data_IF_676209838825
#
_entry.id   IF_676209838825
#
_cell.length_a   1.000
_cell.length_b   1.000
_cell.length_c   1.000
_cell.angle_alpha   90.00
_cell.angle_beta   90.00
_cell.angle_gamma   90.00
#
_symmetry.space_group_name_H-M   'P 1'
#
loop_
_entity.id
_entity.type
_entity.pdbx_description
1 polymer ?
#
# COMPACT_ATOMS: atom_id res chain seq x y z
N UNK A 1 14.87 -29.27 -1.50
CA UNK A 1 15.64 -28.66 -0.58
C UNK A 1 16.86 -27.71 -0.88
N UNK A 2 16.68 -26.50 -1.34
CA UNK A 2 17.55 -25.33 -1.51
C UNK A 2 17.59 -24.07 -0.48
N UNK A 3 17.77 -23.81 0.71
CA UNK A 3 17.41 -22.69 1.36
C UNK A 3 17.63 -21.63 0.95
N UNK A 4 16.79 -20.80 0.17
CA UNK A 4 16.83 -19.41 -0.35
C UNK A 4 17.07 -18.17 0.87
N UNK A 5 17.91 -18.07 1.30
CA UNK A 5 18.63 -17.18 2.16
C UNK A 5 18.32 -15.48 1.89
N UNK A 6 17.00 -14.61 2.49
CA UNK A 6 17.19 -13.86 2.10
C UNK A 6 18.39 -13.07 2.59
N UNK A 7 18.80 -12.58 1.65
CA UNK A 7 19.97 -11.43 1.66
C UNK A 7 19.24 -10.30 2.11
N UNK A 8 19.96 -10.56 3.34
CA UNK A 8 19.71 -8.84 4.40
C UNK A 8 20.85 -7.97 3.70
N UNK A 9 20.38 -6.67 3.87
CA UNK A 9 21.41 -5.93 3.04
C UNK A 9 22.42 -5.95 3.74
N UNK A 10 23.77 -5.95 3.32
CA UNK A 10 25.07 -5.65 3.60
C UNK A 10 25.57 -4.60 4.73
N UNK A 11 25.47 -4.52 5.81
CA UNK A 11 25.96 -3.34 6.61
C UNK A 11 27.32 -2.48 6.31
N UNK A 12 27.89 -3.17 4.98
CA UNK A 12 28.96 -2.07 4.53
C UNK A 12 28.29 -1.50 3.64
N UNK A 13 27.17 -1.42 2.81
CA UNK A 13 26.40 -0.48 1.90
C UNK A 13 26.85 1.07 2.99
N UNK A 14 27.59 1.62 3.00
CA UNK A 14 28.17 3.08 3.59
C UNK A 14 26.49 3.71 3.51
N UNK A 15 26.54 3.60 5.04
CA UNK A 15 24.82 3.97 5.44
C UNK A 15 25.15 5.80 6.23
N UNK A 16 26.23 6.00 5.62
CA UNK A 16 26.32 7.49 5.39
C UNK A 16 27.65 7.86 4.56
N UNK A 17 26.11 8.21 3.72
CA UNK A 17 27.47 8.94 2.46
C UNK A 17 28.70 9.92 2.65
N UNK A 18 29.39 9.41 2.88
CA UNK A 18 30.90 10.33 3.54
C UNK A 18 30.77 11.94 3.11
N UNK A 19 30.54 11.89 1.80
CA UNK A 19 30.35 13.21 0.81
C UNK A 19 28.98 14.01 1.78
N UNK A 20 28.15 13.20 1.84
CA UNK A 20 26.59 14.01 2.17
C UNK A 20 26.96 14.19 3.51
N UNK A 21 27.57 13.39 4.42
CA UNK A 21 27.51 13.25 5.99
C UNK A 21 28.57 14.75 6.11
N UNK A 22 29.77 14.81 5.35
CA UNK A 22 30.43 15.35 5.26
C UNK A 22 29.58 17.44 4.97
N UNK A 23 28.87 17.49 3.88
CA UNK A 23 28.47 18.40 3.53
C UNK A 23 27.22 19.38 4.47
N UNK A 24 26.28 17.96 5.27
CA UNK A 24 25.86 18.48 6.14
C UNK A 24 26.53 19.06 7.68
N UNK A 25 27.15 18.54 7.75
CA UNK A 25 27.77 18.53 9.14
C UNK A 25 28.72 20.14 8.76
N UNK A 26 29.45 20.31 7.36
CA UNK A 26 29.68 21.74 7.15
C UNK A 26 28.41 22.36 7.35
N UNK A 27 27.59 22.13 6.47
CA UNK A 27 26.77 23.52 6.56
C UNK A 27 26.03 24.21 7.74
N UNK A 28 25.99 23.07 9.09
CA UNK A 28 25.68 22.93 10.12
C UNK A 28 27.01 23.98 11.09
N UNK A 29 28.20 23.50 10.69
CA UNK A 29 29.12 24.13 11.23
C UNK A 29 29.24 25.81 10.71
N UNK A 30 29.28 26.10 9.42
CA UNK A 30 29.18 27.54 8.70
C UNK A 30 28.15 28.11 8.98
N UNK A 31 26.79 27.54 9.11
CA UNK A 31 25.61 28.41 10.02
C UNK A 31 25.55 29.02 11.21
N UNK A 32 26.37 28.02 12.16
CA UNK A 32 26.37 28.45 13.41
C UNK A 32 27.46 29.21 13.75
N UNK A 33 28.71 29.45 12.89
CA UNK A 33 30.21 30.00 12.90
C UNK A 33 29.48 31.04 12.41
N UNK A 34 28.81 31.76 10.94
CA UNK A 34 28.03 32.59 10.73
C UNK A 34 27.08 33.33 12.00
N UNK A 35 26.39 32.93 12.60
CA UNK A 35 25.36 32.90 13.53
C UNK A 35 26.20 33.45 14.99
N UNK A 36 27.48 32.69 15.38
CA UNK A 36 28.37 33.41 16.27
C UNK A 36 29.07 34.43 15.93
N UNK A 37 29.66 34.69 14.76
CA UNK A 37 30.30 35.79 14.49
C UNK A 37 29.58 36.65 14.23
N UNK A 38 28.54 36.86 13.78
CA UNK A 38 27.24 38.19 13.45
C UNK A 38 26.54 38.38 15.12
N UNK A 39 26.98 37.61 16.06
CA UNK A 39 25.99 37.54 17.51
C UNK A 39 27.16 38.50 17.97
N UNK A 40 28.72 38.45 17.53
CA UNK A 40 29.64 39.46 18.39
C UNK A 40 29.67 40.90 17.88
N UNK A 41 28.95 41.37 16.48
CA UNK A 41 28.87 42.61 15.92
C UNK A 41 27.60 43.44 16.08
N UNK A 42 26.57 42.96 16.66
CA UNK A 42 25.09 43.50 16.71
C UNK A 42 24.68 43.59 18.12
N UNK A 43 24.48 44.62 18.50
CA UNK A 43 23.91 45.00 20.28
C UNK A 43 22.54 44.43 20.51
N UNK A 44 22.32 44.45 21.83
CA UNK A 44 21.14 43.41 21.65
C UNK A 44 19.25 44.12 21.69
N UNK A 45 19.78 45.37 21.57
CA UNK A 45 18.46 46.08 21.21
C UNK A 45 17.46 45.81 20.08
N UNK A 46 17.90 45.35 19.14
CA UNK A 46 16.74 45.08 18.10
C UNK A 46 17.24 43.45 17.19
N UNK A 47 16.51 42.79 17.76
CA UNK A 47 16.23 40.99 17.30
C UNK A 47 15.99 40.97 16.81
N UNK A 48 15.04 41.48 16.14
CA UNK A 48 13.88 41.23 14.73
C UNK A 48 14.71 41.78 13.41
N UNK A 49 15.33 43.18 13.34
CA UNK A 49 16.09 43.01 12.77
C UNK A 49 17.55 42.35 12.13
N UNK A 50 18.21 42.05 13.39
CA UNK A 50 19.26 41.28 13.19
C UNK A 50 18.45 39.52 12.53
N UNK A 51 17.79 38.92 13.12
CA UNK A 51 17.43 37.87 12.55
C UNK A 51 16.97 37.85 11.11
N UNK A 52 16.42 38.48 10.54
CA UNK A 52 16.11 38.82 9.35
C UNK A 52 17.65 39.40 8.34
N UNK A 53 18.27 40.10 8.64
CA UNK A 53 19.45 40.22 8.06
C UNK A 53 20.58 38.87 8.25
N UNK A 54 20.98 38.44 9.27
CA UNK A 54 21.37 36.93 8.90
C UNK A 54 21.09 36.02 8.45
N UNK A 55 19.83 36.16 8.21
CA UNK A 55 18.43 35.02 6.97
C UNK A 55 18.98 35.38 5.60
N UNK A 56 19.04 36.68 5.30
CA UNK A 56 19.16 37.28 3.67
C UNK A 56 20.84 37.30 3.36
N UNK A 57 21.27 37.41 4.25
CA UNK A 57 23.03 37.51 3.79
C UNK A 57 22.99 35.88 4.01
N UNK A 58 22.86 35.10 4.46
CA UNK A 58 22.88 33.50 4.40
C UNK A 58 22.63 33.07 3.06
N UNK A 59 21.04 33.75 3.24
CA UNK A 59 20.48 33.43 1.81
C UNK A 59 20.77 33.77 0.18
N UNK A 60 21.35 34.86 0.30
CA UNK A 60 22.27 35.35 -0.73
C UNK A 60 23.79 34.51 -0.78
N UNK A 61 24.24 34.29 -0.04
CA UNK A 61 25.79 33.47 0.15
C UNK A 61 25.44 32.41 -0.43
N UNK A 62 24.47 31.52 -0.05
CA UNK A 62 24.13 29.91 -0.53
C UNK A 62 23.40 30.23 -1.90
N UNK A 63 22.99 30.93 -2.70
CA UNK A 63 22.68 31.25 -3.69
C UNK A 63 23.77 31.50 -4.74
N UNK A 64 24.87 32.57 -4.22
CA UNK A 64 26.17 32.24 -4.97
C UNK A 64 26.97 31.49 -5.04
N UNK A 65 27.08 30.78 -3.91
CA UNK A 65 27.87 29.61 -3.53
C UNK A 65 27.45 28.15 -4.78
N UNK A 66 25.82 27.97 -5.09
CA UNK A 66 25.17 27.36 -5.48
C UNK A 66 25.81 27.63 -7.15
N UNK A 67 25.52 28.84 -7.18
CA UNK A 67 25.98 29.72 -8.88
C UNK A 67 27.73 28.97 -9.42
N UNK A 68 28.43 29.96 -8.38
CA UNK A 68 29.67 29.82 -8.35
C UNK A 68 30.01 28.21 -8.82
N UNK A 69 29.72 27.14 -7.69
CA UNK A 69 29.50 25.37 -8.32
C UNK A 69 29.50 24.89 -8.87
N UNK A 70 28.12 25.47 -10.12
CA UNK A 70 27.60 24.91 -10.98
C UNK A 70 28.34 26.21 -11.66
N UNK A 71 28.68 26.86 -12.26
CA UNK A 71 29.35 27.61 -13.33
C UNK A 71 30.84 26.49 -13.07
N UNK A 72 31.62 26.41 -12.09
CA UNK A 72 32.81 25.55 -11.46
C UNK A 72 32.23 24.35 -12.33
N UNK A 73 31.77 23.25 -12.55
CA UNK A 73 31.54 22.15 -13.48
C UNK A 73 31.93 22.64 -14.78
N UNK A 74 32.64 21.28 -15.63
CA UNK A 74 32.33 21.06 -16.64
C UNK A 74 31.99 21.01 -17.55
N UNK A 75 31.58 21.12 -18.75
CA UNK A 75 30.20 21.76 -19.47
C UNK A 75 29.75 19.76 -19.25
N UNK A 76 30.25 18.87 -19.82
CA UNK A 76 29.54 17.46 -19.72
C UNK A 76 28.63 17.33 -18.97
N UNK A 77 29.18 17.46 -17.25
CA UNK A 77 28.56 17.61 -15.40
C UNK A 77 27.49 18.27 -15.62
N UNK A 78 27.77 19.80 -16.16
CA UNK A 78 26.40 21.08 -16.35
C UNK A 78 25.19 20.32 -16.97
N UNK A 79 25.20 19.94 -17.98
CA UNK A 79 24.36 19.05 -19.09
C UNK A 79 23.52 17.52 -18.40
N UNK A 80 24.62 16.58 -17.42
CA UNK A 80 24.26 15.76 -16.81
C UNK A 80 23.84 16.31 -15.56
N UNK A 81 23.94 17.45 -14.70
CA UNK A 81 23.61 18.05 -13.53
C UNK A 81 22.15 17.83 -13.12
N UNK A 82 21.37 17.64 -13.78
CA UNK A 82 19.78 17.42 -13.31
C UNK A 82 19.60 16.29 -13.54
N UNK A 83 19.95 15.49 -14.24
CA UNK A 83 19.65 14.01 -14.36
C UNK A 83 20.44 13.06 -13.23
N UNK A 84 21.52 13.61 -12.42
CA UNK A 84 22.06 13.51 -11.68
C UNK A 84 21.09 13.29 -10.20
N UNK A 85 20.83 14.92 -9.88
CA UNK A 85 19.94 15.64 -9.27
C UNK A 85 19.34 14.67 -8.93
N UNK A 86 18.51 14.51 -10.13
CA UNK A 86 17.12 13.65 -9.88
C UNK A 86 17.68 12.03 -9.60
N UNK A 87 18.36 11.51 -9.72
CA UNK A 87 18.90 10.08 -9.43
C UNK A 87 19.04 10.40 -8.02
N UNK A 88 19.66 11.01 -7.55
CA UNK A 88 20.45 11.58 -6.01
C UNK A 88 19.37 11.32 -5.38
N UNK A 89 18.30 12.31 -5.37
CA UNK A 89 16.94 12.68 -4.92
C UNK A 89 15.87 11.26 -5.01
N UNK A 90 15.80 10.57 -6.30
CA UNK A 90 15.63 9.28 -6.14
C UNK A 90 15.89 8.46 -5.36
N UNK A 91 17.36 8.27 -5.20
CA UNK A 91 17.77 7.18 -4.08
C UNK A 91 17.40 7.71 -2.74
N UNK A 92 17.90 9.24 -2.62
CA UNK A 92 17.65 9.13 -1.30
C UNK A 92 16.25 9.25 -0.34
N UNK A 93 15.38 9.51 -1.37
CA UNK A 93 13.76 9.12 -1.03
C UNK A 93 13.47 7.98 -0.72
N UNK A 94 14.19 6.95 -1.52
CA UNK A 94 13.93 5.58 -1.56
C UNK A 94 14.89 4.80 -0.71
N UNK A 95 15.39 5.30 0.35
CA UNK A 95 16.27 4.85 1.02
C UNK A 95 15.47 5.08 2.36
N UNK A 96 15.56 4.31 3.59
CA UNK A 96 15.12 3.85 4.73
C UNK A 96 15.68 4.46 5.87
N UNK A 97 17.43 4.48 5.65
CA UNK A 97 17.90 5.54 6.64
C UNK A 97 17.77 6.90 6.81
N UNK A 98 17.50 7.37 5.29
CA UNK A 98 17.15 8.75 5.40
C UNK A 98 16.61 9.72 6.13
N UNK A 99 15.55 8.27 6.89
CA UNK A 99 14.70 8.92 7.88
C UNK A 99 15.21 8.92 8.94
N UNK A 100 16.00 8.16 9.59
CA UNK A 100 17.37 8.11 10.34
C UNK A 100 18.02 9.34 10.61
N UNK A 101 18.55 9.48 9.41
CA UNK A 101 19.54 10.85 8.99
C UNK A 101 18.47 12.17 9.36
N UNK A 102 17.52 12.21 8.96
CA UNK A 102 16.56 13.72 9.25
C UNK A 102 16.35 13.55 10.41
N UNK A 103 15.88 12.60 11.40
CA UNK A 103 15.70 11.92 13.21
C UNK A 103 17.10 13.10 13.36
N UNK A 104 18.34 12.28 12.86
CA UNK A 104 19.66 12.52 13.55
C UNK A 104 20.04 14.20 13.31
N UNK A 105 19.71 14.74 12.43
CA UNK A 105 19.93 15.83 11.72
C UNK A 105 18.88 17.16 12.75
N UNK A 106 17.53 16.73 13.26
CA UNK A 106 17.27 17.52 13.67
C UNK A 106 17.21 17.76 15.35
N UNK A 107 17.66 16.14 16.18
CA UNK A 107 18.78 16.29 16.84
C UNK A 107 19.72 16.98 17.35
N UNK A 108 20.67 17.26 16.08
CA UNK A 108 21.67 17.53 16.58
C UNK A 108 21.64 19.27 16.24
N UNK A 109 20.73 19.23 15.03
CA UNK A 109 20.17 21.26 15.21
C UNK A 109 19.77 21.78 16.49
N UNK A 110 18.66 20.74 16.94
CA UNK A 110 18.51 21.07 18.29
C UNK A 110 19.38 21.73 19.52
N UNK A 111 20.62 20.42 19.11
CA UNK A 111 21.61 20.38 20.27
C UNK A 111 22.30 21.85 19.94
N UNK A 112 22.21 22.19 18.66
CA UNK A 112 23.43 23.69 18.32
C UNK A 112 22.63 24.82 18.88
N UNK A 113 21.38 24.85 18.51
CA UNK A 113 20.20 25.58 18.94
C UNK A 113 20.55 25.78 20.63
N UNK A 114 20.22 25.27 21.19
CA UNK A 114 20.60 25.11 22.29
C UNK A 114 22.02 25.27 23.39
N UNK A 115 23.32 25.08 22.70
CA UNK A 115 24.62 25.50 22.80
C UNK A 115 25.02 26.47 22.44
N UNK A 116 24.48 27.02 21.37
CA UNK A 116 24.87 28.64 21.01
C UNK A 116 23.83 29.93 21.49
N UNK A 117 22.83 29.15 22.40
CA UNK A 117 22.11 30.21 23.06
C UNK A 117 20.85 30.77 22.38
N UNK A 118 20.78 29.83 21.09
CA UNK A 118 19.51 30.86 20.17
C UNK A 118 18.16 30.74 20.88
N UNK A 119 17.27 32.33 20.42
CA UNK A 119 16.38 32.21 21.21
C UNK A 119 15.24 31.29 20.37
N UNK A 120 14.34 30.40 21.07
CA UNK A 120 13.15 29.60 19.88
C UNK A 120 11.97 30.15 20.95
N UNK A 121 11.37 31.59 21.52
CA UNK A 121 10.41 32.17 22.20
C UNK A 121 9.65 32.25 21.15
N UNK A 122 8.22 32.52 21.10
CA UNK A 122 7.43 33.45 20.23
C UNK A 122 7.42 34.51 19.97
N UNK A 123 8.46 34.76 19.06
CA UNK A 123 8.12 36.35 17.91
C UNK A 123 9.75 36.68 18.02
N UNK A 124 10.63 35.86 19.01
CA UNK A 124 11.91 35.87 19.08
C UNK A 124 12.99 34.59 17.93
N UNK A 125 12.39 33.72 17.71
CA UNK A 125 12.96 32.95 16.82
C UNK A 125 13.23 33.61 15.64
N UNK A 126 14.45 33.19 14.67
CA UNK A 126 15.02 33.46 14.11
C UNK A 126 14.48 32.54 12.73
N UNK A 127 13.94 33.38 11.61
CA UNK A 127 13.02 32.74 10.72
C UNK A 127 14.20 31.80 9.95
N UNK A 128 15.00 31.47 9.65
CA UNK A 128 15.61 30.32 9.64
C UNK A 128 15.99 28.75 10.18
N UNK A 129 15.86 29.55 11.61
CA UNK A 129 15.48 28.21 12.29
C UNK A 129 14.06 27.97 12.25
N UNK A 130 13.02 28.84 12.16
CA UNK A 130 11.67 28.22 12.10
C UNK A 130 11.47 27.41 10.59
N UNK A 131 11.85 27.83 9.81
CA UNK A 131 12.60 27.61 8.48
C UNK A 131 12.80 26.47 8.19
N UNK A 132 14.24 26.08 8.42
CA UNK A 132 14.86 25.12 8.56
C UNK A 132 14.27 23.69 9.31
N UNK A 133 13.32 24.01 10.17
CA UNK A 133 12.50 23.11 11.17
C UNK A 133 11.54 22.62 10.86
N UNK A 134 10.82 23.43 10.21
CA UNK A 134 9.43 23.33 9.84
C UNK A 134 9.62 22.22 7.70
N UNK A 135 10.95 22.64 7.30
CA UNK A 135 11.23 21.86 6.15
C UNK A 135 11.49 20.59 6.99
N UNK A 136 12.52 20.28 7.70
CA UNK A 136 13.17 19.32 8.14
C UNK A 136 11.84 18.20 8.64
N UNK A 137 10.83 18.83 9.30
CA UNK A 137 9.50 18.10 10.14
C UNK A 137 8.79 17.68 8.49
N UNK A 138 8.23 18.36 7.74
CA UNK A 138 7.54 18.30 6.58
C UNK A 138 8.30 17.32 5.54
N UNK A 139 9.59 17.28 5.40
CA UNK A 139 10.29 16.17 4.81
C UNK A 139 10.55 14.78 5.25
N UNK A 140 10.58 14.73 6.94
CA UNK A 140 10.49 13.48 7.86
C UNK A 140 9.22 12.70 7.61
N UNK A 141 7.76 13.75 7.36
CA UNK A 141 6.74 13.46 7.25
C UNK A 141 6.23 12.77 5.67
N UNK A 142 7.46 13.62 4.91
CA UNK A 142 6.72 12.89 3.48
C UNK A 142 7.40 11.68 3.09
N UNK A 143 8.72 11.27 4.16
CA UNK A 143 9.69 10.41 4.03
C UNK A 143 9.11 8.33 4.74
N UNK A 144 8.16 9.31 5.69
CA UNK A 144 7.40 8.42 6.84
C UNK A 144 6.38 7.70 5.90
N UNK A 145 5.49 8.69 4.99
CA UNK A 145 4.47 7.91 4.20
C UNK A 145 5.24 7.21 3.05
N UNK A 146 6.12 8.02 2.35
CA UNK A 146 6.84 7.00 1.46
C UNK A 146 7.30 5.29 1.96
N UNK A 147 8.05 5.39 2.89
CA UNK A 147 8.15 4.24 3.76
C UNK A 147 6.94 3.22 4.25
N UNK A 148 6.09 3.89 4.62
CA UNK A 148 5.00 3.42 5.20
C UNK A 148 4.03 2.59 3.77
N UNK A 149 4.30 3.39 2.34
CA UNK A 149 3.63 2.74 1.39
C UNK A 149 4.39 1.64 0.57
N UNK A 150 5.15 2.17 0.72
CA UNK A 150 7.05 1.02 0.60
C UNK A 150 6.78 0.03 0.89
N UNK A 151 6.86 -0.23 2.41
CA UNK A 151 7.04 -1.59 3.47
C UNK A 151 5.42 -2.45 3.79
N UNK A 152 4.56 -1.11 4.48
CA UNK A 152 3.26 -1.92 4.21
C UNK A 152 2.25 -2.54 3.27
N UNK A 153 2.20 -1.33 2.14
CA UNK A 153 1.45 -1.84 0.95
C UNK A 153 2.38 -2.47 -0.17
N UNK A 154 3.62 -2.37 -0.22
CA UNK A 154 4.64 -2.68 -1.17
C UNK A 154 4.40 -1.85 -2.69
N UNK A 155 4.15 -0.96 -2.50
CA UNK A 155 4.02 0.56 -3.48
C UNK A 155 5.67 1.44 -3.34
N UNK A 156 5.96 1.35 -4.86
CA UNK A 156 7.09 2.21 -5.18
C UNK A 156 6.71 3.36 -5.32
N UNK A 157 6.36 4.44 -4.48
CA UNK A 157 5.89 5.58 -4.76
C UNK A 157 7.17 6.97 -5.43
N UNK A 158 8.33 6.26 -5.02
CA UNK A 158 9.17 6.81 -5.59
C UNK A 158 9.66 6.93 -7.00
N UNK A 159 9.22 5.19 -6.92
CA UNK A 159 9.77 5.04 -8.46
C UNK A 159 8.14 5.39 -9.40
N UNK A 160 7.14 5.76 -9.06
CA UNK A 160 6.48 6.56 -9.35
C UNK A 160 6.45 7.99 -9.67
N UNK A 161 7.21 8.73 -9.11
CA UNK A 161 7.45 9.99 -8.92
C UNK A 161 8.78 10.65 -9.43
N UNK A 162 9.18 10.18 -9.91
CA UNK A 162 11.10 9.91 -10.33
C UNK A 162 11.38 9.07 -11.42
N UNK A 163 10.47 8.11 -11.37
CA UNK A 163 10.66 7.69 -12.86
C UNK A 163 10.47 7.89 -13.87
N UNK A 164 11.20 7.64 -15.26
CA UNK A 164 10.24 7.68 -16.74
C UNK A 164 9.14 6.63 -16.41
N UNK A 165 8.10 7.04 -15.78
CA UNK A 165 6.81 6.01 -15.67
C UNK A 165 6.30 6.23 -16.63
N UNK A 166 5.58 4.61 -18.02
CA UNK A 166 5.01 4.37 -18.43
C UNK A 166 4.01 4.02 -17.44
N UNK A 167 2.88 5.03 -16.68
CA UNK A 167 2.18 4.41 -15.76
C UNK A 167 1.22 3.11 -16.35
N UNK A 168 0.83 2.17 -17.33
CA UNK A 168 1.24 1.19 -17.23
C UNK A 168 1.89 -0.06 -17.05
N UNK A 169 2.76 0.44 -16.46
CA UNK A 169 3.63 -0.63 -16.09
C UNK A 169 3.87 -0.55 -14.52
N UNK A 170 3.26 0.19 -13.90
CA UNK A 170 3.00 0.28 -12.10
C UNK A 170 1.83 -0.49 -11.97
N UNK A 171 0.84 -0.92 -12.59
CA UNK A 171 -0.37 -2.30 -12.90
C UNK A 171 0.39 -3.52 -13.48
N UNK A 172 1.18 -3.62 -13.94
CA UNK A 172 1.84 -4.71 -14.53
C UNK A 172 2.66 -5.24 -13.47
N UNK A 173 1.15 -6.36 -12.74
CA UNK A 173 2.38 -7.36 -11.57
C UNK A 173 3.77 -7.92 -12.25
N UNK A 174 4.54 -7.80 -11.64
CA UNK A 174 5.77 -8.57 -11.66
C UNK A 174 5.56 -9.98 -12.46
N UNK A 175 5.94 -10.27 -13.73
CA UNK A 175 6.17 -11.20 -14.26
C UNK A 175 6.78 -12.48 -13.52
N UNK A 176 6.05 -13.23 -13.60
CA UNK A 176 6.18 -14.63 -12.55
C UNK A 176 7.16 -15.43 -13.17
N UNK A 177 8.69 -15.58 -12.96
CA UNK A 177 9.64 -16.33 -13.72
C UNK A 177 8.94 -17.54 -13.49
N UNK A 178 8.83 -17.98 -15.08
CA UNK A 178 8.74 -19.52 -15.59
C UNK A 178 9.48 -20.54 -15.08
N UNK A 179 9.40 -20.96 -13.74
CA UNK A 179 9.60 -22.63 -13.32
C UNK A 179 9.36 -23.69 -14.76
N UNK A 180 10.68 -23.80 -15.54
CA UNK A 180 10.99 -24.94 -16.77
C UNK A 180 9.81 -26.00 -15.87
N UNK A 181 9.51 -26.85 -16.38
CA UNK A 181 9.45 -28.41 -16.36
C UNK A 181 9.09 -28.89 -17.64
N UNK A 182 10.37 -30.31 -18.06
CA UNK A 182 10.78 -31.15 -18.83
C UNK A 182 9.42 -31.48 -19.81
N UNK A 183 8.79 -31.11 -20.53
CA UNK A 183 7.47 -31.50 -21.71
C UNK A 183 7.26 -30.43 -22.21
N UNK A 184 7.97 -30.34 -23.39
CA UNK A 184 7.57 -28.85 -24.10
C UNK A 184 6.12 -28.76 -24.77
N UNK A 185 5.15 -28.48 -23.83
CA UNK A 185 4.01 -27.56 -23.80
C UNK A 185 3.75 -26.79 -22.99
N UNK A 186 4.50 -25.19 -23.54
CA UNK A 186 3.71 -24.18 -22.97
C UNK A 186 2.06 -24.18 -22.38
N UNK A 187 2.26 -24.14 -21.70
CA UNK A 187 0.32 -24.06 -21.12
C UNK A 187 0.77 -22.61 -19.95
N UNK A 188 0.87 -21.64 -21.04
CA UNK A 188 0.96 -20.34 -20.24
C UNK A 188 -0.44 -20.26 -19.07
N UNK A 189 -0.12 -19.42 -17.93
CA UNK A 189 -1.78 -19.17 -16.82
C UNK A 189 -2.69 -18.66 -17.46
N UNK A 190 -3.28 -19.66 -18.13
CA UNK A 190 -5.34 -19.46 -18.33
C UNK A 190 -5.90 -18.98 -18.11
N UNK A 191 -6.58 -17.77 -19.14
CA UNK A 191 -7.44 -17.29 -18.33
C UNK A 191 -8.98 -17.24 -18.39
N UNK A 192 -9.66 -16.93 -17.04
CA UNK A 192 -10.68 -17.31 -16.85
C UNK A 192 -11.70 -16.02 -16.01
N UNK A 193 -12.92 -16.55 -16.38
CA UNK A 193 -13.73 -14.72 -15.71
C UNK A 193 -13.58 -15.54 -13.54
N UNK A 194 -13.63 -14.71 -13.36
CA UNK A 194 -13.50 -14.25 -11.87
C UNK A 194 -14.67 -13.27 -11.65
N UNK A 195 -15.31 -13.26 -10.34
CA UNK A 195 -15.95 -12.28 -9.70
C UNK A 195 -15.37 -11.87 -8.27
N UNK A 196 -15.98 -10.57 -8.48
CA UNK A 196 -15.77 -9.34 -7.18
C UNK A 196 -16.55 -9.49 -6.84
N UNK A 197 -17.33 -9.78 -5.62
CA UNK A 197 -18.61 -9.83 -4.71
C UNK A 197 -18.68 -8.71 -3.60
N UNK A 198 -18.34 -8.04 -3.01
CA UNK A 198 -18.47 -6.88 -2.38
C UNK A 198 -19.75 -6.08 -2.70
N UNK A 199 -20.07 -5.58 -3.73
CA UNK A 199 -21.05 -4.75 -4.78
C UNK A 199 -20.89 -3.17 -4.26
N UNK A 200 -19.07 -3.06 -4.31
CA UNK A 200 -19.10 -1.48 -3.98
C UNK A 200 -18.98 -0.28 -5.25
N UNK A 201 -18.67 -0.91 -6.30
CA UNK A 201 -18.31 -0.58 -7.52
C UNK A 201 -19.49 -0.02 -8.31
N UNK A 202 -19.09 1.10 -9.30
CA UNK A 202 -19.92 1.62 -10.29
C UNK A 202 -19.58 0.95 -11.47
N UNK A 203 -19.82 1.38 -12.83
CA UNK A 203 -19.30 1.05 -13.78
C UNK A 203 -18.31 1.54 -14.48
N UNK A 204 -18.06 2.56 -14.24
CA UNK A 204 -16.52 2.88 -14.53
C UNK A 204 -15.39 2.47 -13.52
N UNK A 205 -16.00 2.31 -12.14
CA UNK A 205 -14.70 1.91 -11.09
C UNK A 205 -14.36 0.35 -11.67
N UNK A 206 -15.54 -0.26 -12.08
CA UNK A 206 -15.64 -1.73 -12.72
C UNK A 206 -14.22 -1.84 -13.25
N UNK A 207 -14.18 -1.24 -14.12
CA UNK A 207 -13.07 -1.25 -15.27
C UNK A 207 -11.76 -0.94 -14.90
N UNK A 208 -11.86 0.04 -13.70
CA UNK A 208 -10.35 0.22 -12.62
C UNK A 208 -10.26 -1.37 -12.09
N UNK A 209 -11.34 -1.31 -11.77
CA UNK A 209 -11.01 -2.66 -10.56
C UNK A 209 -10.67 -3.90 -11.38
N UNK A 210 -10.71 -4.27 -12.80
CA UNK A 210 -10.22 -5.52 -13.35
C UNK A 210 -9.10 -5.33 -14.02
N UNK A 211 -8.78 -3.81 -14.41
CA UNK A 211 -7.22 -3.63 -14.52
C UNK A 211 -6.28 -3.43 -13.47
N UNK A 212 -7.03 -3.08 -12.63
CA UNK A 212 -6.06 -3.45 -11.70
C UNK A 212 -5.48 -5.04 -11.48
N UNK A 213 -6.31 -5.84 -11.43
CA UNK A 213 -6.16 -7.42 -11.62
C UNK A 213 -5.52 -7.83 -12.96
N UNK A 214 -5.11 -6.56 -13.66
CA UNK A 214 -4.38 -7.22 -14.89
C UNK A 214 -5.12 -8.06 -15.76
N UNK A 215 -6.66 -7.77 -15.95
CA UNK A 215 -7.52 -8.54 -16.42
C UNK A 215 -8.65 -7.48 -17.01
N UNK A 216 -9.81 -7.57 -17.77
CA UNK A 216 -10.50 -6.68 -17.92
C UNK A 216 -12.23 -6.86 -17.81
N UNK A 217 -13.02 -6.24 -18.27
CA UNK A 217 -14.63 -6.83 -17.96
C UNK A 217 -14.24 -7.90 -18.77
N UNK A 218 -15.34 -9.03 -18.28
CA UNK A 218 -15.68 -10.00 -19.16
C UNK A 218 -17.02 -9.80 -19.42
N UNK A 219 -16.88 -10.82 -20.89
CA UNK A 219 -18.24 -10.82 -22.26
C UNK A 219 -19.00 -11.86 -21.62
N UNK A 220 -19.93 -11.57 -22.41
CA UNK A 220 -21.24 -11.96 -22.27
C UNK A 220 -20.83 -13.76 -22.29
N UNK A 221 -20.29 -13.35 -23.14
CA UNK A 221 -19.71 -15.34 -23.88
C UNK A 221 -18.68 -16.22 -23.17
N UNK A 222 -17.97 -15.23 -22.53
CA UNK A 222 -17.24 -15.96 -21.33
C UNK A 222 -17.59 -15.84 -20.14
N UNK A 223 -18.64 -15.19 -19.57
CA UNK A 223 -19.54 -15.62 -18.32
C UNK A 223 -20.05 -16.73 -18.58
N UNK A 224 -20.94 -17.06 -19.83
CA UNK A 224 -21.66 -18.32 -20.37
C UNK A 224 -20.70 -19.14 -20.60
N UNK A 225 -19.73 -19.05 -21.12
CA UNK A 225 -18.77 -20.22 -20.89
C UNK A 225 -18.13 -20.40 -19.62
N UNK A 226 -17.71 -19.66 -18.93
CA UNK A 226 -17.75 -20.40 -17.53
C UNK A 226 -19.00 -20.76 -16.63
N UNK A 227 -20.03 -20.06 -16.76
CA UNK A 227 -21.42 -21.29 -16.50
C UNK A 227 -21.38 -22.73 -17.17
N UNK A 228 -21.22 -22.89 -18.06
CA UNK A 228 -20.97 -23.73 -18.90
C UNK A 228 -19.74 -24.66 -18.05
N UNK A 229 -18.66 -24.05 -17.95
CA UNK A 229 -17.48 -25.08 -17.31
C UNK A 229 -18.43 -25.35 -15.55
N UNK A 230 -19.40 -24.63 -15.33
CA UNK A 230 -19.65 -25.12 -13.56
C UNK A 230 -20.13 -23.77 -12.17
N UNK A 231 -18.99 -22.49 -13.39
CA UNK A 231 -18.61 -21.46 -12.49
C UNK A 231 -20.21 -21.27 -12.16
N UNK A 232 -20.30 -20.47 -10.77
CA UNK A 232 -21.50 -20.22 -9.77
C UNK A 232 -21.13 -19.43 -9.04
N UNK A 233 -22.00 -17.95 -9.09
CA UNK A 233 -21.60 -17.24 -7.93
C UNK A 233 -22.95 -16.04 -7.86
N UNK A 234 -23.16 -15.41 -6.53
CA UNK A 234 -24.20 -14.74 -6.12
C UNK A 234 -24.43 -13.47 -6.11
N UNK A 235 -23.65 -12.89 -7.21
CA UNK A 235 -23.78 -11.34 -6.90
C UNK A 235 -23.24 -10.99 -8.02
N UNK A 236 -24.55 -9.88 -8.32
CA UNK A 236 -24.26 -9.00 -9.62
C UNK A 236 -22.94 -8.86 -9.82
N UNK A 237 -22.30 -8.86 -11.00
CA UNK A 237 -20.87 -8.42 -11.66
C UNK A 237 -20.93 -7.17 -12.55
N UNK A 238 -20.82 -6.11 -12.58
CA UNK A 238 -20.71 -5.57 -14.00
C UNK A 238 -19.95 -6.33 -15.07
N UNK A 239 -20.31 -5.95 -16.15
CA UNK A 239 -19.30 -7.08 -17.27
C UNK A 239 -19.19 -5.75 -18.26
N UNK A 240 -18.99 -6.24 -19.56
CA UNK A 240 -18.54 -5.20 -20.74
C UNK A 240 -20.01 -4.94 -21.52
N UNK A 241 -19.62 -3.66 -21.77
CA UNK A 241 -21.40 -2.92 -22.53
C UNK A 241 -22.13 -2.31 -21.32
N UNK A 242 -21.70 -2.38 -19.94
CA UNK A 242 -22.39 -1.87 -18.79
C UNK A 242 -23.34 -2.75 -18.84
N UNK A 243 -23.57 -3.95 -18.41
CA UNK A 243 -24.22 -5.13 -17.68
C UNK A 243 -23.72 -6.11 -16.70
N UNK A 244 -24.75 -6.32 -16.46
CA UNK A 244 -24.30 -6.91 -15.11
C UNK A 244 -24.84 -8.29 -15.37
N UNK A 245 -23.98 -9.26 -14.28
CA UNK A 245 -24.23 -11.26 -14.64
C UNK A 245 -24.09 -11.42 -13.63
N UNK A 246 -24.42 -12.18 -13.30
CA UNK A 246 -24.33 -13.76 -12.60
C UNK A 246 -24.77 -14.81 -13.23
N UNK A 247 -23.71 -16.52 -12.69
CA UNK A 247 -24.27 -17.68 -13.31
C UNK A 247 -24.76 -18.55 -11.81
N UNK A 248 -25.42 -19.16 -12.49
CA UNK A 248 -26.54 -20.20 -11.53
C UNK A 248 -27.02 -21.38 -11.82
N UNK A 249 -26.18 -22.50 -11.29
CA UNK A 249 -26.14 -23.74 -11.67
C UNK A 249 -27.63 -24.79 -11.64
N UNK A 250 -27.87 -25.61 -12.67
CA UNK A 250 -29.46 -25.84 -12.19
C UNK A 250 -29.41 -26.54 -11.42
N UNK A 251 -28.54 -27.71 -10.79
CA UNK A 251 -28.64 -28.14 -9.62
C UNK A 251 -28.92 -27.23 -8.09
N UNK A 252 -28.01 -26.21 -8.16
CA UNK A 252 -27.96 -25.02 -6.97
C UNK A 252 -29.40 -24.76 -6.59
N UNK A 253 -30.07 -24.11 -8.08
CA UNK A 253 -31.29 -23.28 -8.28
C UNK A 253 -32.46 -24.65 -8.38
N UNK A 254 -32.23 -26.00 -8.24
CA UNK A 254 -33.21 -26.95 -8.32
C UNK A 254 -33.57 -27.15 -6.34
N UNK A 255 -31.98 -26.90 -5.77
CA UNK A 255 -32.28 -27.29 -3.92
C UNK A 255 -32.76 -26.19 -3.43
N UNK A 256 -32.58 -24.74 -3.97
CA UNK A 256 -33.57 -23.38 -3.90
C UNK A 256 -34.80 -23.69 -3.76
N UNK A 257 -34.77 -24.58 -4.73
CA UNK A 257 -37.13 -24.74 -5.07
C UNK A 257 -37.33 -25.74 -3.93
N UNK A 258 -37.14 -26.26 -3.39
CA UNK A 258 -36.76 -27.33 -2.48
C UNK A 258 -37.35 -26.26 -0.91
N UNK A 259 -36.12 -25.54 -1.01
CA UNK A 259 -36.11 -24.74 0.37
C UNK A 259 -37.32 -23.41 0.79
N UNK A 260 -38.48 -23.59 1.49
CA UNK A 260 -39.52 -23.03 1.58
C UNK A 260 -38.63 -21.67 1.91
N UNK A 261 -39.21 -20.32 1.29
CA UNK A 261 -38.88 -18.89 1.74
C UNK A 261 -37.63 -18.34 0.75
N UNK A 262 -37.05 -19.80 -0.44
CA UNK A 262 -35.85 -19.47 -0.65
C UNK A 262 -36.12 -20.03 -2.41
N UNK A 263 -37.04 -19.83 -2.81
CA UNK A 263 -37.55 -20.04 -4.31
C UNK A 263 -37.34 -19.17 -5.64
N UNK A 264 -37.32 -18.09 -4.79
CA UNK A 264 -36.34 -16.73 -5.89
C UNK A 264 -35.22 -16.70 -5.67
N UNK A 265 -34.95 -17.15 -4.55
CA UNK A 265 -33.28 -16.94 -4.50
C UNK A 265 -32.41 -17.32 -5.71
N UNK A 266 -31.24 -16.53 -6.23
CA UNK A 266 -30.21 -16.50 -7.84
C UNK A 266 -31.22 -16.50 -8.99
N UNK A 267 -31.98 -16.11 -8.71
CA UNK A 267 -32.91 -16.00 -10.32
C UNK A 267 -32.90 -17.24 -10.55
N UNK A 268 -32.58 -17.48 -12.17
CA UNK A 268 -33.20 -18.70 -13.09
C UNK A 268 -31.60 -19.79 -13.36
N UNK A 269 -31.76 -21.11 -13.85
CA UNK A 269 -30.78 -21.75 -14.26
C UNK A 269 -30.10 -20.58 -15.31
N UNK A 270 -28.87 -20.38 -15.57
CA UNK A 270 -28.41 -19.74 -16.14
C UNK A 270 -27.40 -18.70 -16.02
N UNK A 271 -27.13 -17.95 -17.04
CA UNK A 271 -26.40 -16.54 -17.05
C UNK A 271 -27.45 -15.84 -16.97
N UNK A 272 -27.61 -15.19 -15.59
CA UNK A 272 -28.65 -13.94 -15.34
C UNK A 272 -27.99 -12.62 -15.13
N UNK A 273 -29.24 -11.77 -15.96
CA UNK A 273 -28.76 -10.00 -15.96
C UNK A 273 -28.99 -9.92 -17.17
N UNK A 274 -28.36 -8.38 -17.22
CA UNK A 274 -28.57 -7.64 -18.60
C UNK A 274 -28.05 -6.45 -18.45
N UNK A 275 -28.55 -5.38 -19.35
CA UNK A 275 -27.91 -4.03 -19.30
C UNK A 275 -28.66 -3.25 -17.92
N UNK A 276 -27.88 -2.60 -17.49
CA UNK A 276 -28.40 -1.77 -16.31
C UNK A 276 -28.27 -0.42 -16.92
N UNK A 277 -29.05 0.77 -17.35
CA UNK A 277 -29.65 1.97 -17.25
C UNK A 277 -28.68 2.67 -16.86
N UNK A 278 -28.79 2.60 -15.31
CA UNK A 278 -27.55 3.63 -14.51
C UNK A 278 -26.49 3.08 -14.30
N UNK A 279 -25.23 3.79 -14.77
CA UNK A 279 -24.13 3.07 -14.56
C UNK A 279 -23.51 3.18 -12.92
N UNK A 280 -24.28 4.28 -12.16
CA UNK A 280 -23.94 4.78 -11.01
C UNK A 280 -24.12 3.35 -10.08
N UNK A 281 -24.78 2.26 -10.10
CA UNK A 281 -25.34 1.30 -8.91
C UNK A 281 -24.13 0.51 -8.70
N UNK A 282 -24.09 0.72 -7.33
CA UNK A 282 -23.14 -0.33 -6.48
C UNK A 282 -23.05 -1.67 -7.08
N UNK A 283 -22.37 -2.42 -7.62
CA UNK A 283 -22.75 -3.86 -8.12
C UNK A 283 -21.23 -4.45 -7.86
N UNK A 284 -21.06 -6.06 -8.15
CA UNK A 284 -19.62 -6.64 -7.83
C UNK A 284 -19.24 -6.12 -9.10
N UNK A 285 -18.03 -6.93 -9.89
CA UNK A 285 -17.22 -7.17 -10.92
C UNK A 285 -17.00 -8.05 -11.75
N UNK A 286 -17.59 -8.71 -12.56
CA UNK A 286 -16.74 -10.04 -13.55
C UNK A 286 -15.53 -9.87 -14.16
N UNK A 287 -14.17 -10.09 -14.22
CA UNK A 287 -13.22 -9.82 -14.55
C UNK A 287 -12.71 -11.33 -15.26
N UNK A 288 -12.20 -10.98 -16.62
CA UNK A 288 -11.35 -12.07 -17.53
C UNK A 288 -10.36 -11.88 -17.61
N UNK A 289 -9.20 -12.24 -17.50
CA UNK A 289 -8.28 -12.43 -17.44
C UNK A 289 -6.95 -13.67 -16.51
N UNK A 290 -5.93 -13.50 -16.00
CA UNK A 290 -5.15 -14.70 -15.07
C UNK A 290 -5.78 -14.48 -13.57
N UNK A 291 -6.49 -15.40 -12.95
CA UNK A 291 -6.66 -15.42 -12.11
C UNK A 291 -6.34 -15.00 -11.24
N UNK A 292 -6.11 -14.55 -9.87
CA UNK A 292 -5.29 -13.80 -8.75
C UNK A 292 -5.37 -14.87 -8.32
N UNK A 293 -4.14 -15.88 -7.39
CA UNK A 293 -3.81 -16.65 -6.43
C UNK A 293 -4.72 -16.97 -5.25
N UNK A 294 -5.48 -17.51 -4.83
CA UNK A 294 -5.75 -17.87 -3.90
C UNK A 294 -5.23 -17.62 -2.74
N UNK A 295 -6.17 -16.47 -1.65
CA UNK A 295 -5.52 -16.31 -0.26
C UNK A 295 -6.03 -17.11 0.84
N UNK A 296 -5.29 -17.52 2.04
CA UNK A 296 -6.33 -18.11 3.04
C UNK A 296 -7.01 -17.56 3.27
N UNK A 297 -7.70 -15.67 3.75
CA UNK A 297 -8.96 -15.96 3.40
C UNK A 297 -10.18 -16.03 2.29
N UNK A 298 -9.38 -15.82 1.09
CA UNK A 298 -10.65 -16.77 0.10
C UNK A 298 -10.55 -17.93 0.30
N UNK A 299 -9.74 -18.93 0.44
CA UNK A 299 -9.68 -20.44 0.86
C UNK A 299 -10.65 -20.76 1.99
N UNK A 300 -10.63 -19.88 3.65
CA UNK A 300 -11.78 -20.16 4.36
C UNK A 300 -13.16 -19.97 4.08
N UNK A 301 -13.16 -18.79 3.31
CA UNK A 301 -14.40 -18.04 2.62
C UNK A 301 -14.84 -19.56 1.47
N UNK A 302 -14.43 -20.02 0.52
CA UNK A 302 -14.61 -21.32 -0.26
C UNK A 302 -14.80 -22.47 0.73
N UNK A 303 -14.29 -22.60 1.55
CA UNK A 303 -14.69 -23.97 2.61
C UNK A 303 -16.19 -23.60 3.46
N UNK A 304 -15.95 -22.07 3.51
CA UNK A 304 -17.38 -21.81 4.47
C UNK A 304 -18.53 -22.10 3.71
N UNK A 305 -18.78 -22.42 2.43
CA UNK A 305 -19.74 -22.02 1.19
C UNK A 305 -19.78 -23.51 1.03
N UNK A 306 -18.92 -24.33 1.12
CA UNK A 306 -18.98 -25.95 0.16
C UNK A 306 -20.31 -26.88 0.41
N UNK A 307 -20.65 -26.56 1.72
CA UNK A 307 -21.84 -27.27 2.34
C UNK A 307 -23.51 -26.22 2.18
N UNK A 308 -23.56 -25.15 1.89
CA UNK A 308 -24.63 -24.13 2.13
C UNK A 308 -24.64 -23.39 1.02
N UNK A 309 -26.02 -23.47 0.40
CA UNK A 309 -26.63 -22.47 -0.62
C UNK A 309 -26.61 -21.15 -0.03
N UNK A 310 -27.56 -21.21 1.03
CA UNK A 310 -27.90 -20.02 1.64
C UNK A 310 -27.32 -19.19 2.76
N UNK A 311 -26.79 -18.32 3.29
CA UNK A 311 -27.12 -17.75 4.61
C UNK A 311 -27.49 -18.19 5.63
N UNK A 312 -26.46 -18.39 6.64
CA UNK A 312 -27.01 -18.73 8.04
C UNK A 312 -28.13 -17.81 8.38
N UNK A 313 -28.80 -18.44 9.36
CA UNK A 313 -30.62 -17.39 9.30
C UNK A 313 -29.70 -16.72 11.07
N UNK A 314 -30.45 -15.67 11.22
CA UNK A 314 -29.63 -15.17 12.43
C UNK A 314 -30.18 -16.12 13.92
N UNK A 315 -30.86 -16.75 14.22
CA UNK A 315 -31.13 -17.87 14.95
C UNK A 315 -29.92 -18.97 15.17
N UNK A 316 -29.52 -19.22 13.75
CA UNK A 316 -28.14 -20.18 13.49
C UNK A 316 -26.93 -19.54 14.43
N UNK A 317 -26.97 -18.58 13.35
CA UNK A 317 -25.85 -17.53 13.79
C UNK A 317 -25.61 -17.75 15.38
N UNK A 318 -26.36 -16.95 16.38
CA UNK A 318 -27.27 -17.19 17.45
C UNK A 318 -26.07 -18.49 17.91
N UNK A 319 -27.23 -19.78 18.13
CA UNK A 319 -26.44 -20.86 18.31
C UNK A 319 -25.46 -21.32 17.97
N UNK A 320 -24.68 -20.94 16.90
CA UNK A 320 -23.24 -21.13 17.10
C UNK A 320 -22.58 -20.42 17.69
N UNK A 321 -22.90 -19.00 17.57
CA UNK A 321 -21.93 -18.41 19.17
C UNK A 321 -22.07 -18.83 20.24
N UNK A 322 -23.22 -19.48 20.80
CA UNK A 322 -23.76 -20.62 21.94
C UNK A 322 -23.05 -21.37 21.84
N UNK A 323 -23.08 -22.29 20.81
CA UNK A 323 -21.78 -23.53 20.92
C UNK A 323 -20.28 -23.18 20.99
N UNK A 324 -20.04 -22.21 20.46
CA UNK A 324 -18.45 -21.87 20.56
C UNK A 324 -18.05 -21.33 21.68
N UNK A 325 -18.71 -20.58 22.35
CA UNK A 325 -18.57 -20.21 23.94
C UNK A 325 -18.61 -21.58 24.55
N UNK A 326 -19.41 -21.95 24.37
CA UNK A 326 -19.19 -23.63 25.12
C UNK A 326 -18.23 -24.55 25.16
N UNK A 327 -17.54 -24.66 23.61
CA UNK A 327 -16.57 -25.18 23.44
C UNK A 327 -15.44 -24.72 24.27
N UNK A 328 -15.14 -23.03 24.06
CA UNK A 328 -13.83 -22.23 24.58
C UNK A 328 -14.34 -22.76 26.11
N UNK A 329 -15.57 -23.00 27.05
CA UNK A 329 -15.57 -23.36 28.29
C UNK A 329 -15.65 -24.30 28.49
N UNK A 330 -15.81 -25.28 27.95
CA UNK A 330 -16.21 -26.98 28.15
C UNK A 330 -15.30 -27.37 29.27
N UNK A 331 -14.26 -27.34 29.49
CA UNK A 331 -13.56 -27.70 30.75
C UNK A 331 -13.88 -27.14 32.14
N UNK A 332 -14.37 -25.47 32.31
CA UNK A 332 -14.61 -24.54 32.72
C UNK A 332 -16.27 -24.71 33.42
N UNK A 333 -17.29 -25.44 32.42
CA UNK A 333 -18.09 -25.22 32.89
C UNK A 333 -19.36 -26.00 32.07
N UNK A 334 -18.57 -26.92 31.55
CA UNK A 334 -19.32 -28.30 31.36
C UNK A 334 -18.87 -29.76 32.14
N UNK A 335 -19.76 -30.19 32.75
CA UNK A 335 -19.38 -31.49 34.11
C UNK A 335 -20.39 -32.28 33.57
N UNK A 336 -19.60 -33.55 32.78
CA UNK A 336 -20.24 -34.28 32.39
C UNK A 336 -19.94 -35.66 33.72
N UNK A 337 -21.70 -36.02 33.73
CA UNK A 337 -21.77 -37.11 34.74
C UNK A 337 -21.47 -38.41 34.26
N UNK A 338 -20.73 -39.02 35.19
CA UNK A 338 -20.82 -40.59 35.07
C UNK A 338 -21.80 -41.00 34.38
N UNK A 339 -21.42 -42.56 33.47
CA UNK A 339 -22.28 -43.41 33.27
C UNK A 339 -24.01 -44.05 34.64
N UNK A 340 -22.53 -44.32 35.28
CA UNK A 340 -23.46 -44.51 36.82
C UNK A 340 -22.19 -44.14 37.47
N UNK A 341 -22.53 -44.93 39.37
CA UNK A 341 -21.63 -45.13 40.28
C UNK A 341 -20.28 -45.24 39.77
N UNK A 342 -20.08 -46.07 39.18
CA UNK A 342 -18.72 -47.09 38.94
C UNK A 342 -18.38 -46.73 38.10
N UNK A 343 -18.71 -46.26 36.99
CA UNK A 343 -18.69 -46.40 35.44
C UNK A 343 -18.50 -45.03 35.12
N UNK A 344 -17.41 -44.71 34.31
CA UNK A 344 -17.94 -43.14 33.23
C UNK A 344 -18.70 -43.31 32.13
N UNK A 345 -18.41 -44.57 31.57
CA UNK A 345 -19.14 -44.44 29.99
C UNK A 345 -19.56 -46.40 30.07
N UNK A 346 -20.86 -46.04 29.49
CA UNK A 346 -21.01 -47.80 29.30
C UNK A 346 -20.48 -48.45 28.14
N UNK A 347 -19.54 -48.01 27.35
CA UNK A 347 -18.60 -48.16 26.68
C UNK A 347 -17.06 -48.90 27.11
#
# INVERSE_FOLDING_TARGET
>A
MSSDKKKVPDPADNYFDSGTTLLTVGFLAIYFIIYGVLNMFFDDEDHHTKAGFVDVVSLVIFIIIGIAYYFSLSADKQDSFWKDFKESARKYLDNAYSVAEVIGFLILFKAGIYLFGIPTGPGEKPWSIAFLESKAYLFLTVLLIIQFFKYIFKIDIVGALFGDVDWASLFETKKTEVATDISGSTVGPKEEVFNVSNNLYNYEDAKAVCRAMGSRLATYDEIEASYMGGAEWTSYGWSEGQHAYFPTQKATWARLQELKGHEHDLGRPGVNGGYFANPNVRLGVNCYGVRPQITDADQALMNAKKNRVVPKTAEERQLDMKVEFWKANKDKLLVLSSFNNDKWSKY
#
